data_IF_043087091455
#
_entry.id   IF_043087091455
#
_cell.length_a   1.000
_cell.length_b   1.000
_cell.length_c   1.000
_cell.angle_alpha   90.00
_cell.angle_beta   90.00
_cell.angle_gamma   90.00
#
_symmetry.space_group_name_H-M   'P 1'
#
loop_
_entity.id
_entity.type
_entity.pdbx_description
1 polymer ?
#
# COMPACT_ATOMS: atom_id res chain seq x y z
N UNK A 1 -2.82 -14.12 -13.67
CA UNK A 1 -3.40 -12.77 -14.41
C UNK A 1 -3.00 -12.92 -16.18
N UNK A 2 -1.82 -12.43 -16.23
CA UNK A 2 -1.48 -12.43 -17.84
C UNK A 2 -1.24 -13.93 -18.50
N UNK A 3 -1.44 -14.85 -17.84
CA UNK A 3 -1.98 -16.32 -18.65
C UNK A 3 -3.11 -16.49 -18.55
N UNK A 4 -4.02 -15.68 -17.85
CA UNK A 4 -5.58 -15.35 -18.28
C UNK A 4 -5.94 -14.99 -19.22
N UNK A 5 -4.76 -14.44 -19.87
CA UNK A 5 -5.22 -12.75 -21.05
C UNK A 5 -5.31 -11.71 -20.07
N UNK A 6 -5.75 -11.59 -19.03
CA UNK A 6 -6.10 -10.33 -18.70
C UNK A 6 -5.48 -9.25 -18.28
N UNK A 7 -5.76 -7.89 -18.76
CA UNK A 7 -4.74 -6.72 -18.91
C UNK A 7 -4.22 -6.39 -17.37
N UNK A 8 -3.40 -5.99 -17.65
CA UNK A 8 -2.18 -5.43 -16.79
C UNK A 8 -2.09 -3.88 -16.61
N UNK A 9 -2.14 -3.17 -15.84
CA UNK A 9 -1.92 -1.39 -15.49
C UNK A 9 -0.84 -1.64 -14.63
N UNK A 10 0.52 -0.55 -14.57
CA UNK A 10 1.34 -0.26 -13.28
C UNK A 10 1.06 1.36 -13.21
N UNK A 11 0.70 1.70 -12.31
CA UNK A 11 1.38 2.83 -12.01
C UNK A 11 1.90 3.26 -10.50
N UNK A 12 3.48 4.39 -10.64
CA UNK A 12 4.11 3.96 -9.63
C UNK A 12 4.04 5.94 -9.20
N UNK A 13 3.78 5.88 -7.97
CA UNK A 13 3.49 7.41 -7.76
C UNK A 13 3.98 7.90 -6.46
N UNK A 14 4.19 9.36 -6.09
CA UNK A 14 4.49 9.98 -4.96
C UNK A 14 3.53 10.92 -4.72
N UNK A 15 4.12 12.28 -4.94
CA UNK A 15 2.75 13.40 -4.81
C UNK A 15 2.44 13.33 -6.31
N UNK A 16 2.69 12.94 -7.90
CA UNK A 16 2.13 12.68 -8.53
C UNK A 16 2.51 11.53 -9.29
N UNK A 17 1.57 11.04 -9.75
CA UNK A 17 2.45 9.52 -10.72
C UNK A 17 3.41 10.06 -11.39
N UNK A 18 4.59 8.95 -11.26
CA UNK A 18 5.62 9.20 -11.81
C UNK A 18 6.30 8.37 -12.83
N UNK A 19 5.75 7.02 -13.17
CA UNK A 19 5.58 6.06 -14.37
C UNK A 19 4.09 5.88 -14.44
N UNK A 20 3.53 5.22 -15.65
CA UNK A 20 2.29 4.74 -15.83
C UNK A 20 2.37 3.98 -16.99
N UNK A 21 2.33 2.71 -16.59
CA UNK A 21 2.20 1.61 -17.90
C UNK A 21 0.72 1.40 -17.91
N UNK A 22 0.69 1.74 -19.07
CA UNK A 22 -0.75 1.41 -19.76
C UNK A 22 -1.37 -0.29 -19.84
N UNK A 23 -2.87 -0.08 -19.57
CA UNK A 23 -3.29 -1.43 -19.47
C UNK A 23 -3.18 -2.20 -20.88
N UNK A 24 -2.40 -3.28 -20.36
CA UNK A 24 -2.17 -4.33 -21.72
C UNK A 24 -1.93 -5.50 -21.30
N UNK A 25 -2.43 -6.64 -21.78
CA UNK A 25 -2.67 -8.20 -21.96
C UNK A 25 -1.58 -8.73 -22.67
N UNK A 26 -0.25 -8.31 -22.61
CA UNK A 26 0.74 -8.97 -23.78
C UNK A 26 1.78 -9.57 -22.52
N UNK A 27 2.56 -10.90 -23.09
CA UNK A 27 2.89 -11.36 -21.62
C UNK A 27 4.27 -10.45 -22.05
N UNK A 28 4.88 -9.38 -22.84
CA UNK A 28 5.97 -8.31 -22.29
C UNK A 28 5.72 -7.66 -21.43
N UNK A 29 4.42 -7.64 -21.13
CA UNK A 29 4.15 -6.83 -19.85
C UNK A 29 4.59 -6.80 -18.50
N UNK A 30 5.23 -8.53 -18.39
CA UNK A 30 5.63 -8.54 -16.60
C UNK A 30 7.27 -8.52 -16.54
N UNK A 31 7.56 -8.23 -17.98
CA UNK A 31 9.16 -7.59 -18.22
C UNK A 31 9.24 -6.50 -18.15
N UNK A 32 7.88 -5.23 -18.33
CA UNK A 32 8.10 -4.04 -18.55
C UNK A 32 7.77 -3.65 -16.73
N UNK A 33 6.74 -4.15 -16.54
CA UNK A 33 6.69 -3.81 -15.07
C UNK A 33 7.86 -4.19 -13.79
N UNK A 34 8.66 -5.04 -14.10
CA UNK A 34 10.19 -5.27 -13.70
C UNK A 34 10.79 -4.65 -13.96
N UNK A 35 10.81 -3.97 -15.19
CA UNK A 35 12.23 -3.12 -15.42
C UNK A 35 12.05 -1.91 -15.21
N UNK A 36 10.74 -1.36 -14.99
CA UNK A 36 10.04 0.26 -14.32
C UNK A 36 10.27 -0.12 -12.64
N UNK A 37 9.83 -1.22 -12.55
CA UNK A 37 9.98 -1.06 -10.75
C UNK A 37 11.45 -1.28 -10.42
N UNK A 38 12.55 -1.89 -11.12
CA UNK A 38 13.64 -2.44 -10.80
C UNK A 38 14.53 -0.67 -10.73
N UNK A 39 14.31 0.08 -12.12
CA UNK A 39 14.75 1.55 -12.22
C UNK A 39 13.88 2.39 -11.40
N UNK A 40 13.30 2.57 -10.82
CA UNK A 40 12.24 3.27 -10.18
C UNK A 40 13.31 3.85 -8.99
N UNK A 41 13.67 4.63 -8.50
CA UNK A 41 14.24 5.21 -7.05
C UNK A 41 13.61 6.23 -6.63
N UNK A 42 12.70 6.18 -5.24
CA UNK A 42 11.94 7.10 -4.98
C UNK A 42 12.52 7.83 -3.89
N UNK A 43 12.43 9.36 -4.51
CA UNK A 43 13.22 10.77 -3.78
C UNK A 43 12.48 11.59 -3.17
N UNK A 44 10.83 11.73 -2.83
CA UNK A 44 10.17 12.23 -2.62
C UNK A 44 8.95 11.87 -1.51
N UNK A 45 8.30 12.74 -0.54
CA UNK A 45 7.18 12.62 0.28
C UNK A 45 5.84 11.99 -1.14
N UNK A 46 5.40 11.29 -0.46
CA UNK A 46 4.12 10.84 -0.91
C UNK A 46 2.84 11.33 -0.40
N UNK A 47 2.00 11.50 -1.30
CA UNK A 47 0.40 12.12 -1.29
C UNK A 47 -0.38 11.47 -1.61
N UNK A 48 -0.79 9.71 -0.91
CA UNK A 48 -1.08 9.13 -1.61
C UNK A 48 -2.69 9.32 -1.24
N UNK A 49 -3.48 10.26 -0.46
CA UNK A 49 -4.73 10.55 -0.76
C UNK A 49 -4.93 11.10 -2.11
N UNK A 50 -4.43 12.18 -2.39
CA UNK A 50 -4.19 12.49 -3.96
C UNK A 50 -3.98 11.72 -4.90
N UNK A 51 -3.39 10.94 -4.69
CA UNK A 51 -3.19 9.72 -6.13
C UNK A 51 -4.28 8.82 -5.97
N UNK A 52 -4.90 8.49 -5.06
CA UNK A 52 -6.28 7.64 -5.06
C UNK A 52 -7.48 8.24 -5.43
N UNK A 53 -7.10 9.63 -5.30
CA UNK A 53 -8.45 10.28 -6.06
C UNK A 53 -8.31 10.50 -7.54
N UNK A 54 -7.40 10.73 -7.91
CA UNK A 54 -6.02 10.77 -9.69
C UNK A 54 -6.55 9.12 -10.24
N UNK A 55 -6.08 8.28 -9.60
CA UNK A 55 -6.80 6.84 -10.14
C UNK A 55 -8.23 6.39 -10.46
N UNK A 56 -8.67 7.24 -9.13
CA UNK A 56 -10.39 6.85 -9.56
C UNK A 56 -10.97 7.56 -10.68
N UNK A 57 -10.55 9.19 -10.87
CA UNK A 57 -10.84 9.00 -12.16
C UNK A 57 -10.66 8.76 -13.62
N UNK A 58 -9.34 8.11 -13.34
CA UNK A 58 -8.28 7.30 -14.34
C UNK A 58 -9.36 6.38 -14.50
N UNK A 59 -9.63 5.62 -13.83
CA UNK A 59 -9.84 3.90 -13.67
C UNK A 59 -11.25 4.07 -14.38
N UNK A 60 -11.24 3.97 -15.49
CA UNK A 60 -12.70 3.88 -15.91
C UNK A 60 -13.58 2.11 -16.42
N UNK A 61 -12.79 1.39 -16.41
CA UNK A 61 -13.36 0.23 -16.48
C UNK A 61 -13.11 -0.66 -15.37
N UNK A 62 -14.64 -1.23 -14.69
CA UNK A 62 -14.09 -2.77 -13.16
C UNK A 62 -13.50 -3.45 -13.53
N UNK A 63 -12.64 -3.90 -12.48
CA UNK A 63 -11.62 -4.35 -12.05
C UNK A 63 -10.92 -4.24 -11.02
N UNK A 64 -9.72 -5.31 -10.51
CA UNK A 64 -9.34 -4.99 -9.37
C UNK A 64 -8.18 -4.04 -9.49
N UNK A 65 -8.37 -3.18 -8.23
CA UNK A 65 -7.36 -2.26 -8.09
C UNK A 65 -6.08 -2.95 -6.74
N UNK A 66 -5.17 -2.63 -7.03
CA UNK A 66 -4.03 -3.11 -5.89
C UNK A 66 -3.25 -2.23 -5.31
N UNK A 67 -3.60 -2.01 -4.49
CA UNK A 67 -2.67 -0.62 -3.54
C UNK A 67 -1.35 -1.46 -2.61
N UNK A 68 -0.13 -1.11 -3.00
CA UNK A 68 0.83 -1.53 -2.63
C UNK A 68 1.51 -0.36 -1.55
N UNK A 69 1.37 -0.15 -0.22
CA UNK A 69 1.32 0.95 0.62
C UNK A 69 2.15 1.00 1.65
N UNK A 70 2.57 1.85 2.41
CA UNK A 70 2.40 1.76 3.80
C UNK A 70 1.31 2.87 4.18
N UNK A 71 1.00 3.33 3.57
CA UNK A 71 -0.17 4.59 3.78
C UNK A 71 0.07 5.18 4.58
N UNK A 72 0.68 5.60 5.17
CA UNK A 72 1.11 7.01 5.70
C UNK A 72 0.74 8.30 5.53
N UNK A 73 -0.08 8.46 5.79
CA UNK A 73 -0.97 9.84 5.08
C UNK A 73 -2.35 10.16 6.12
N UNK A 74 -3.10 10.80 6.03
CA UNK A 74 -4.63 11.15 6.43
C UNK A 74 -5.09 10.17 6.25
N UNK A 75 -5.61 9.35 7.54
CA UNK A 75 -6.76 8.29 7.29
C UNK A 75 -7.98 8.36 6.19
N UNK A 76 -8.32 9.93 6.98
CA UNK A 76 -9.89 9.92 6.41
C UNK A 76 -9.91 9.95 4.95
N UNK A 77 -8.66 10.93 4.67
CA UNK A 77 -8.48 11.16 2.83
C UNK A 77 -8.24 10.05 1.93
N UNK A 78 -7.25 9.18 2.52
CA UNK A 78 -7.08 7.99 1.98
C UNK A 78 -8.53 6.95 1.63
N UNK A 79 -9.41 7.16 2.90
CA UNK A 79 -10.37 6.52 2.69
C UNK A 79 -11.60 6.76 2.22
N UNK A 80 -11.51 8.13 1.97
CA UNK A 80 -11.88 9.00 0.86
C UNK A 80 -11.37 8.62 -0.92
N UNK A 81 -10.68 8.55 -0.82
CA UNK A 81 -10.11 7.74 -2.05
C UNK A 81 -10.15 6.83 -2.44
N UNK A 82 -10.10 5.26 -1.47
CA UNK A 82 -10.59 4.12 -1.73
C UNK A 82 -11.63 3.77 -2.03
N UNK A 83 -12.75 4.90 -1.28
CA UNK A 83 -14.13 4.93 -1.34
C UNK A 83 -14.49 5.05 -2.91
N UNK A 84 -14.20 6.11 -3.56
CA UNK A 84 -14.06 6.87 -4.72
C UNK A 84 -13.48 5.90 -5.85
N UNK A 85 -12.53 4.85 -5.75
CA UNK A 85 -12.13 3.93 -6.41
C UNK A 85 -13.32 2.53 -6.47
N UNK A 86 -13.91 2.66 -5.36
CA UNK A 86 -15.35 1.36 -5.28
C UNK A 86 -16.20 1.69 -5.97
N UNK A 87 -16.75 3.67 -5.79
CA UNK A 87 -17.53 3.72 -6.33
C UNK A 87 -17.52 3.71 -7.85
N UNK A 88 -16.56 3.56 -8.45
CA UNK A 88 -16.40 3.49 -9.71
C UNK A 88 -16.52 2.06 -10.02
N UNK A 89 -16.86 0.94 -8.99
CA UNK A 89 -17.16 -0.21 -9.38
C UNK A 89 -16.22 -1.23 -9.51
N UNK A 90 -15.02 -0.86 -9.10
CA UNK A 90 -13.79 -1.65 -8.90
C UNK A 90 -13.58 -2.42 -7.65
N UNK A 91 -13.12 -3.80 -7.41
CA UNK A 91 -12.42 -4.46 -6.03
C UNK A 91 -11.46 -3.90 -5.68
N UNK A 92 -11.46 -3.66 -4.52
CA UNK A 92 -9.86 -2.39 -4.44
C UNK A 92 -9.59 -4.05 -3.33
N UNK A 93 -7.93 -3.97 -3.11
CA UNK A 93 -7.56 -4.96 -2.71
C UNK A 93 -5.73 -3.78 -2.27
N UNK A 94 -5.83 -3.93 -0.51
CA UNK A 94 -5.14 -2.71 0.08
C UNK A 94 -3.70 -3.71 0.55
N UNK A 95 -2.37 -4.45 0.04
CA UNK A 95 -1.67 -4.59 0.74
C UNK A 95 -0.72 -3.75 1.44
N UNK A 96 -1.33 -3.45 2.62
CA UNK A 96 -0.76 -2.71 4.04
C UNK A 96 1.01 -3.08 4.45
N UNK A 97 2.18 -2.60 3.92
CA UNK A 97 3.63 -2.58 4.34
C UNK A 97 3.67 -2.26 5.32
N UNK A 98 4.18 -3.09 6.23
CA UNK A 98 5.47 -2.54 7.64
C UNK A 98 6.28 -3.17 7.54
N UNK A 99 7.32 -2.63 7.25
CA UNK A 99 8.50 -2.96 8.09
C UNK A 99 8.71 -3.65 9.78
N UNK A 100 9.68 -4.67 10.28
CA UNK A 100 9.56 -5.06 11.76
C UNK A 100 10.11 -4.06 12.37
N UNK A 101 10.94 -2.78 12.37
CA UNK A 101 11.62 -2.52 13.18
C UNK A 101 10.51 -1.00 13.71
N UNK A 102 9.37 -0.46 12.44
CA UNK A 102 8.42 -0.42 12.73
C UNK A 102 6.95 -0.60 13.62
N UNK A 103 7.19 -1.73 13.64
CA UNK A 103 5.79 -3.10 14.77
C UNK A 103 6.69 -3.06 15.81
N UNK A 104 7.83 -3.57 15.76
CA UNK A 104 8.52 -3.67 17.26
C UNK A 104 9.10 -2.39 17.55
N UNK A 105 9.38 -1.35 17.23
CA UNK A 105 10.63 -0.22 17.86
C UNK A 105 11.51 -0.98 18.33
N UNK A 106 12.12 -1.86 18.33
CA UNK A 106 13.20 -2.35 19.30
C UNK A 106 14.55 -1.63 19.23
N UNK A 107 14.81 -0.34 19.30
CA UNK A 107 15.79 0.53 19.41
C UNK A 107 16.37 0.88 20.54
N UNK A 108 17.61 1.10 21.03
CA UNK A 108 17.82 1.43 22.42
C UNK A 108 18.63 2.40 22.48
N UNK A 109 19.16 3.17 23.65
CA UNK A 109 20.12 3.73 23.84
C UNK A 109 19.89 5.62 22.66
N UNK A 110 20.74 6.19 22.82
CA UNK A 110 20.11 7.38 22.25
C UNK A 110 20.45 7.55 20.46
N UNK A 111 19.33 7.50 19.76
CA UNK A 111 19.29 7.38 18.42
C UNK A 111 18.64 8.60 17.42
N UNK A 112 19.18 8.98 16.39
CA UNK A 112 18.90 9.97 15.79
C UNK A 112 18.41 8.84 14.81
N UNK A 113 16.89 9.26 14.15
CA UNK A 113 16.26 9.05 13.62
C UNK A 113 16.40 9.95 11.85
N UNK A 114 16.82 9.96 10.93
CA UNK A 114 16.99 10.49 9.85
C UNK A 114 15.79 10.44 9.10
N UNK A 115 14.76 11.60 8.84
CA UNK A 115 14.09 11.75 7.44
C UNK A 115 14.28 11.15 6.19
N UNK A 116 13.90 10.12 5.32
CA UNK A 116 14.09 10.17 4.19
C UNK A 116 13.00 10.86 3.70
N UNK A 117 12.11 11.73 3.87
CA UNK A 117 11.33 12.23 3.14
C UNK A 117 11.31 14.05 3.40
N UNK A 118 12.66 14.43 3.73
CA UNK A 118 12.97 15.80 3.77
C UNK A 118 12.36 16.19 5.32
N UNK A 119 12.23 14.92 6.18
CA UNK A 119 11.20 15.69 7.35
C UNK A 119 12.69 15.65 8.51
N UNK A 120 12.61 16.32 9.39
CA UNK A 120 13.72 17.08 10.19
C UNK A 120 14.14 15.72 10.97
N UNK A 121 15.04 15.54 10.96
CA UNK A 121 16.02 14.19 12.14
C UNK A 121 15.03 14.16 13.71
N UNK A 122 15.56 13.88 13.97
CA UNK A 122 14.98 13.33 15.54
C UNK A 122 15.86 12.17 16.09
N UNK A 123 16.30 13.34 17.48
CA UNK A 123 17.40 12.57 17.90
C UNK A 123 16.47 12.30 19.64
N UNK A 124 16.33 10.82 20.10
CA UNK A 124 15.57 10.61 21.47
C UNK A 124 16.17 9.56 21.47
N UNK A 125 15.66 9.01 22.58
CA UNK A 125 15.59 7.53 23.44
C UNK A 125 14.37 6.76 23.12
N UNK A 126 14.81 6.02 22.27
CA UNK A 126 13.57 5.03 21.68
C UNK A 126 12.79 4.65 22.92
N UNK A 127 12.95 3.71 23.63
CA UNK A 127 12.50 3.29 24.59
C UNK A 127 11.56 3.92 25.63
N UNK A 128 11.58 5.27 25.80
CA UNK A 128 11.25 6.11 26.35
C UNK A 128 9.91 6.61 25.58
N UNK A 129 9.70 6.44 24.44
CA UNK A 129 8.33 6.71 23.12
C UNK A 129 7.65 5.21 22.61
N UNK A 130 8.54 4.31 23.45
CA UNK A 130 8.14 2.81 22.48
C UNK A 130 6.87 2.57 22.97
N UNK A 131 6.33 2.93 24.03
CA UNK A 131 4.78 2.77 24.47
C UNK A 131 3.67 3.27 23.77
N UNK A 132 4.04 4.27 23.63
CA UNK A 132 3.52 5.58 22.66
C UNK A 132 3.46 5.78 21.07
N UNK A 133 4.14 5.18 20.85
CA UNK A 133 4.57 4.89 19.36
C UNK A 133 3.80 4.02 18.83
N UNK A 134 4.31 2.49 19.79
CA UNK A 134 3.29 1.24 19.37
C UNK A 134 1.61 1.50 19.37
N UNK A 135 1.42 2.09 20.21
CA UNK A 135 -0.11 2.56 20.83
C UNK A 135 -0.60 3.08 19.23
N UNK A 136 0.01 4.16 18.86
CA UNK A 136 -0.74 4.97 17.81
C UNK A 136 -0.43 4.38 16.32
N UNK A 137 0.66 3.11 16.22
CA UNK A 137 0.46 2.50 15.30
C UNK A 137 -0.42 1.52 14.98
N UNK A 138 -0.39 0.90 16.28
CA UNK A 138 -1.77 0.07 16.38
C UNK A 138 -3.02 0.84 16.02
N UNK A 139 -3.60 2.21 16.58
CA UNK A 139 -4.53 2.53 16.16
C UNK A 139 -4.54 3.05 14.70
N UNK A 140 -3.35 3.74 13.76
CA UNK A 140 -3.53 3.69 12.40
C UNK A 140 -3.63 2.68 11.99
N UNK A 141 -3.26 1.37 12.21
CA UNK A 141 -3.77 0.20 11.23
C UNK A 141 -5.61 -0.11 12.08
N UNK A 142 -5.82 -0.15 12.74
CA UNK A 142 -6.88 -0.65 13.33
C UNK A 142 -7.70 0.66 12.12
N UNK A 143 -7.59 1.55 12.30
CA UNK A 143 -8.49 2.72 11.71
C UNK A 143 -8.68 2.40 10.73
N UNK A 144 -7.45 2.17 9.53
CA UNK A 144 -7.50 1.72 8.23
C UNK A 144 -8.41 0.12 7.85
N UNK A 145 -8.18 -0.61 8.93
CA UNK A 145 -8.40 -1.99 8.90
C UNK A 145 -9.94 -1.73 8.59
N UNK A 146 -10.33 -1.23 10.04
CA UNK A 146 -11.98 -1.24 9.94
C UNK A 146 -12.33 0.10 8.86
N UNK A 147 -11.76 0.93 8.27
CA UNK A 147 -11.99 1.68 7.02
C UNK A 147 -12.56 0.60 6.05
N UNK A 148 -11.59 0.22 5.48
CA UNK A 148 -11.47 -0.64 4.69
C UNK A 148 -12.38 -1.87 4.70
N UNK A 149 -12.54 -2.72 5.53
CA UNK A 149 -13.82 -3.56 6.05
C UNK A 149 -14.94 -3.05 5.82
N UNK A 150 -15.33 -1.64 6.54
CA UNK A 150 -16.65 -1.49 6.45
C UNK A 150 -17.22 -0.91 4.50
N UNK A 151 -16.00 -1.00 3.71
CA UNK A 151 -15.95 -0.41 2.58
C UNK A 151 -16.09 -1.34 1.54
N UNK A 152 -15.81 -2.72 2.19
CA UNK A 152 -15.79 -4.33 1.52
C UNK A 152 -14.36 -4.01 0.91
N UNK A 153 -13.25 -3.41 0.93
CA UNK A 153 -12.06 -3.13 0.73
C UNK A 153 -11.37 -4.47 1.32
N UNK A 154 -10.62 -5.46 0.55
CA UNK A 154 -9.44 -6.54 1.37
C UNK A 154 -8.41 -5.59 1.64
N UNK A 155 -8.49 -5.48 3.37
CA UNK A 155 -7.14 -5.39 3.89
C UNK A 155 -6.05 -6.24 3.89
N UNK A 156 -5.13 -6.14 3.60
CA UNK A 156 -3.84 -7.54 4.05
C UNK A 156 -2.70 -6.81 4.38
N UNK A 157 -2.47 -7.39 5.88
CA UNK A 157 -1.11 -6.56 6.33
C UNK A 157 -0.22 -7.13 5.94
N UNK A 158 0.88 -6.80 5.69
CA UNK A 158 2.14 -7.50 5.10
C UNK A 158 3.45 -6.71 6.76
N UNK A 159 4.10 -7.91 6.80
CA UNK A 159 5.69 -7.42 7.39
C UNK A 159 6.44 -8.08 6.31
N UNK A 160 7.38 -6.87 6.07
CA UNK A 160 8.28 -6.67 5.32
C UNK A 160 9.37 -8.12 5.14
N UNK A 161 9.32 -8.64 6.64
CA UNK A 161 10.14 -9.63 6.50
C UNK A 161 9.45 -11.04 6.43
N UNK A 162 8.52 -11.00 6.50
CA UNK A 162 7.40 -12.42 6.26
C UNK A 162 8.01 -13.06 4.81
N UNK A 163 8.28 -14.24 4.64
CA UNK A 163 8.20 -14.37 3.04
C UNK A 163 6.94 -13.96 1.96
N UNK A 164 7.45 -13.24 1.29
CA UNK A 164 6.20 -13.30 0.03
C UNK A 164 5.04 -14.29 -0.08
N UNK A 165 5.33 -15.15 -0.38
CA UNK A 165 4.69 -16.46 -0.82
C UNK A 165 3.65 -16.50 0.20
N UNK A 166 4.06 -16.82 1.36
CA UNK A 166 2.86 -17.14 2.56
C UNK A 166 2.33 -15.64 2.60
N UNK A 167 2.74 -14.67 2.13
CA UNK A 167 1.33 -13.76 2.32
C UNK A 167 0.43 -13.75 1.23
N UNK A 168 0.82 -13.72 -0.30
CA UNK A 168 0.34 -14.11 -0.89
C UNK A 168 -0.96 -15.63 -0.78
N UNK A 169 -0.14 -16.65 -0.74
CA UNK A 169 -1.03 -17.47 -0.31
C UNK A 169 -2.27 -17.70 0.46
N UNK A 170 -1.59 -16.45 1.57
CA UNK A 170 -3.03 -16.59 2.63
C UNK A 170 -4.34 -15.82 1.83
N UNK A 171 -3.98 -14.70 1.37
CA UNK A 171 -4.35 -13.85 0.65
C UNK A 171 -5.23 -14.53 -0.58
N UNK A 172 -4.52 -15.49 -1.22
CA UNK A 172 -5.26 -16.24 -2.15
C UNK A 172 -6.29 -17.30 -1.76
N UNK A 173 -5.84 -17.63 -0.30
CA UNK A 173 -6.79 -19.19 0.09
C UNK A 173 -7.97 -18.41 0.58
N UNK A 174 -8.16 -17.30 1.57
CA UNK A 174 -9.06 -16.35 1.76
C UNK A 174 -10.11 -16.21 0.54
N UNK A 175 -9.25 -14.93 -0.32
CA UNK A 175 -9.94 -14.90 -1.60
C UNK A 175 -11.15 -16.26 -1.76
N UNK A 176 -10.29 -17.16 -2.16
CA UNK A 176 -10.63 -18.44 -2.51
C UNK A 176 -12.36 -19.03 -2.25
N UNK A 177 -12.31 -18.64 -0.53
CA UNK A 177 -13.23 -18.58 0.58
C UNK A 177 -14.58 -17.87 0.20
N UNK A 178 -13.65 -17.02 0.36
CA UNK A 178 -14.89 -15.87 0.21
C UNK A 178 -15.71 -15.46 -1.26
N UNK A 179 -14.98 -16.36 -2.61
CA UNK A 179 -15.88 -15.82 -3.53
C UNK A 179 -16.81 -16.64 -3.87
N UNK A 180 -16.94 -17.83 -2.96
CA UNK A 180 -18.07 -19.04 -3.54
C UNK A 180 -19.46 -18.81 -2.90
N UNK A 181 -19.27 -17.64 -2.70
CA UNK A 181 -20.95 -17.09 -2.22
C UNK A 181 -21.22 -16.25 -3.27
#
# INVERSE_FOLDING_TARGET
ILHQRDAVALDIFDTETREYLPRSNSHAMIHKVLATLAAFEPTRQTNIAAILHEMARQVRRRGIVVIISDLFDDEEKIMEGIQHLRFGGSEVVVFHLMDPAELEFKFNGLVEFVGLEAIPNILTRPQEIRASYQAEVERFRSTLRSGCEKNHVHFVPVNTAQPLHEVLSGYLAFRLKTSVK
#
